data_IF_557059124177
#
_entry.id   IF_557059124177
#
_cell.length_a   1.000
_cell.length_b   1.000
_cell.length_c   1.000
_cell.angle_alpha   90.00
_cell.angle_beta   90.00
_cell.angle_gamma   90.00
#
_symmetry.space_group_name_H-M   'P 1'
#
loop_
_entity.id
_entity.type
_entity.pdbx_description
1 polymer ?
#
# COMPACT_ATOMS: atom_id res chain seq x y z
N UNK A 1 -4.26 -16.07 -3.47
CA UNK A 1 -4.58 -14.37 -3.85
C UNK A 1 -3.66 -13.79 -4.10
N UNK A 2 -3.48 -13.20 -5.00
CA UNK A 2 -2.62 -12.44 -5.62
C UNK A 2 -3.20 -10.61 -5.41
N UNK A 3 -1.83 -9.80 -4.85
CA UNK A 3 -2.33 -8.43 -5.11
C UNK A 3 -1.04 -7.62 -5.70
N UNK A 4 -1.51 -6.61 -6.12
CA UNK A 4 -0.52 -5.87 -7.10
C UNK A 4 -1.38 -4.21 -6.92
N UNK A 5 -0.60 -2.94 -6.52
CA UNK A 5 -1.03 -1.98 -6.70
C UNK A 5 0.05 -1.18 -7.05
N UNK A 6 -0.14 0.26 -7.31
CA UNK A 6 -0.01 1.62 -7.71
C UNK A 6 -0.22 2.50 -6.88
N UNK A 7 0.85 3.19 -5.94
CA UNK A 7 0.27 4.21 -4.85
C UNK A 7 1.29 5.85 -5.50
N UNK A 8 0.22 6.19 -4.95
CA UNK A 8 0.58 7.62 -5.31
C UNK A 8 0.15 8.81 -4.46
N UNK A 9 0.37 9.97 -3.99
CA UNK A 9 0.77 10.90 -2.87
C UNK A 9 0.63 12.21 -3.20
N UNK A 10 0.41 13.13 -3.26
CA UNK A 10 1.07 14.76 -3.67
C UNK A 10 1.60 15.02 -2.84
N UNK A 11 1.68 14.81 -1.90
CA UNK A 11 3.19 15.08 -0.85
C UNK A 11 2.79 14.65 0.50
N UNK A 12 3.93 15.20 1.33
CA UNK A 12 3.48 14.65 2.90
C UNK A 12 3.48 16.43 4.14
N UNK A 13 2.45 15.69 5.00
CA UNK A 13 1.83 17.07 5.70
C UNK A 13 2.28 16.25 7.35
N UNK A 14 2.48 17.44 8.13
CA UNK A 14 2.74 17.52 9.83
C UNK A 14 1.13 17.56 10.37
N UNK A 15 0.81 17.32 11.00
CA UNK A 15 -0.47 17.34 12.06
C UNK A 15 0.42 17.39 13.27
N UNK A 16 -0.13 18.56 14.29
CA UNK A 16 0.08 18.75 15.50
C UNK A 16 -0.99 18.37 16.52
N UNK A 17 -0.79 17.05 16.71
CA UNK A 17 -1.90 16.36 17.80
C UNK A 17 -1.63 16.93 19.23
N UNK A 18 -2.69 17.61 20.56
CA UNK A 18 -2.46 17.51 21.67
C UNK A 18 -3.26 16.31 22.32
N UNK A 19 -2.51 15.57 22.65
CA UNK A 19 -2.84 14.21 23.56
C UNK A 19 -3.39 15.25 25.25
N UNK A 20 -4.06 14.79 26.07
CA UNK A 20 -4.32 14.56 27.24
C UNK A 20 -4.64 13.37 27.79
N UNK A 21 -3.22 13.37 28.88
CA UNK A 21 -3.48 12.13 29.35
C UNK A 21 -4.31 12.41 30.68
N UNK A 22 -5.46 11.85 30.76
CA UNK A 22 -5.99 12.07 32.05
C UNK A 22 -5.65 10.50 33.25
N UNK A 23 -5.30 11.31 34.51
CA UNK A 23 -5.06 10.31 35.38
C UNK A 23 -6.22 10.50 36.65
N UNK A 24 -6.36 9.22 37.43
CA UNK A 24 -7.37 9.63 38.21
C UNK A 24 -7.49 11.11 39.38
N UNK A 25 -8.04 11.37 39.67
CA UNK A 25 -8.74 12.40 39.82
C UNK A 25 -8.65 13.80 38.94
N UNK A 26 -8.63 13.67 37.79
CA UNK A 26 -8.82 14.69 36.63
C UNK A 26 -7.52 15.29 36.60
N UNK A 27 -6.89 14.88 36.71
CA UNK A 27 -5.02 15.41 36.93
C UNK A 27 -4.34 15.15 35.50
N UNK A 28 -4.67 16.32 34.29
CA UNK A 28 -4.44 15.81 32.93
C UNK A 28 -2.62 16.39 33.14
N UNK A 29 -2.21 15.39 32.16
CA UNK A 29 -0.78 15.67 31.42
C UNK A 29 -1.03 16.25 29.56
N UNK A 30 -0.01 16.84 29.35
CA UNK A 30 -0.62 17.23 27.58
C UNK A 30 0.49 16.75 27.18
N UNK A 31 0.51 16.14 26.01
CA UNK A 31 1.65 15.57 25.14
C UNK A 31 0.84 16.06 23.81
N UNK A 32 2.22 16.97 23.22
CA UNK A 32 2.54 17.41 21.41
C UNK A 32 2.97 16.19 21.08
N UNK A 33 2.30 15.65 20.21
CA UNK A 33 2.68 14.92 19.14
C UNK A 33 2.92 15.37 17.92
N UNK A 34 3.94 15.10 16.70
CA UNK A 34 4.11 15.37 15.50
C UNK A 34 3.82 14.26 14.85
N UNK A 35 2.87 14.29 13.91
CA UNK A 35 2.44 13.01 13.65
C UNK A 35 2.78 13.53 11.94
N UNK A 36 3.71 12.88 10.85
CA UNK A 36 3.27 12.49 9.40
C UNK A 36 2.37 12.26 8.67
N UNK A 37 1.76 12.52 7.92
CA UNK A 37 0.50 11.95 7.12
C UNK A 37 0.74 12.28 5.61
N UNK A 38 0.28 11.45 4.82
CA UNK A 38 0.21 11.59 2.79
C UNK A 38 -1.04 12.47 2.80
N UNK A 39 -0.76 13.40 2.46
CA UNK A 39 -1.49 14.67 1.40
C UNK A 39 -2.14 14.14 0.00
N UNK A 40 -3.34 13.64 -0.17
CA UNK A 40 -4.01 13.36 -1.22
C UNK A 40 -3.68 11.57 -1.67
N UNK A 41 -3.56 10.74 -0.80
CA UNK A 41 -3.27 9.95 -0.84
C UNK A 41 -4.20 8.93 -2.24
N UNK A 42 -3.42 8.19 -3.49
CA UNK A 42 -4.37 7.51 -4.17
C UNK A 42 -3.77 6.11 -4.26
N UNK A 43 -4.87 5.23 -4.09
CA UNK A 43 -4.00 3.97 -4.44
C UNK A 43 -4.93 3.11 -5.04
N UNK A 44 -4.54 2.62 -6.85
CA UNK A 44 -4.88 1.27 -7.61
C UNK A 44 -4.54 0.40 -6.69
N UNK A 45 -5.81 -0.50 -6.43
CA UNK A 45 -5.74 -2.06 -5.98
C UNK A 45 -6.09 -2.71 -7.04
N UNK A 46 -5.24 -3.62 -7.78
CA UNK A 46 -5.46 -4.88 -8.60
C UNK A 46 -5.49 -6.17 -7.61
N UNK A 47 -6.80 -6.72 -7.53
CA UNK A 47 -7.02 -8.53 -6.51
C UNK A 47 -7.45 -8.98 -8.20
N UNK A 48 -6.89 -10.22 -7.77
CA UNK A 48 -7.22 -11.93 -8.93
C UNK A 48 -8.31 -12.55 -8.17
N UNK A 49 -9.01 -11.74 -7.35
CA UNK A 49 -10.01 -12.20 -6.59
C UNK A 49 -11.61 -11.66 -6.84
N UNK A 50 -11.86 -12.09 -7.64
CA UNK A 50 -13.08 -10.79 -8.18
C UNK A 50 -14.09 -10.69 -7.27
N UNK A 51 -14.34 -11.75 -6.34
CA UNK A 51 -15.19 -11.33 -5.07
C UNK A 51 -15.60 -10.47 -4.11
N UNK A 52 -14.32 -9.97 -4.09
CA UNK A 52 -13.51 -8.83 -3.24
C UNK A 52 -14.27 -7.36 -3.61
N UNK A 53 -14.45 -7.16 -5.12
CA UNK A 53 -16.06 -6.42 -5.34
C UNK A 53 -16.81 -6.26 -4.76
N UNK A 54 -17.39 -7.10 -3.89
CA UNK A 54 -18.83 -6.63 -3.33
C UNK A 54 -18.50 -6.01 -2.09
N UNK A 55 -17.52 -6.37 -1.21
CA UNK A 55 -16.68 -5.73 0.06
C UNK A 55 -16.33 -4.41 -0.44
N UNK A 56 -15.81 -3.99 -1.27
CA UNK A 56 -15.45 -2.50 -1.50
C UNK A 56 -16.72 -1.79 -2.29
N UNK A 57 -17.98 -1.99 -2.30
CA UNK A 57 -19.13 -1.48 -2.68
C UNK A 57 -20.00 -1.34 -1.69
N UNK A 58 -20.10 -2.61 -0.88
CA UNK A 58 -20.69 -1.66 0.75
C UNK A 58 -19.61 -2.86 1.79
N UNK A 59 -18.62 -1.53 2.00
CA UNK A 59 -18.20 -1.77 3.36
C UNK A 59 -18.59 -1.91 4.74
N UNK A 60 -18.57 -2.92 5.23
CA UNK A 60 -19.43 -3.00 6.60
C UNK A 60 -18.57 -1.86 7.44
N UNK A 61 -17.03 -1.49 7.46
CA UNK A 61 -16.22 -0.46 8.18
C UNK A 61 -16.05 1.05 7.56
N UNK A 62 -15.30 1.67 7.59
CA UNK A 62 -15.02 2.73 7.06
C UNK A 62 -13.93 2.47 6.08
N UNK A 63 -13.74 2.60 5.38
CA UNK A 63 -12.41 2.39 4.49
C UNK A 63 -11.40 3.22 5.01
N UNK A 64 -9.87 3.21 5.17
CA UNK A 64 -9.09 3.73 5.82
C UNK A 64 -7.72 3.77 4.66
N UNK A 65 -6.84 4.52 4.81
CA UNK A 65 -5.16 4.29 4.46
C UNK A 65 -4.65 4.91 5.40
N UNK A 66 -3.80 3.88 5.97
CA UNK A 66 -3.27 3.93 7.35
C UNK A 66 -3.86 4.02 8.48
N UNK A 67 -3.77 5.06 9.71
CA UNK A 67 -5.09 5.24 10.63
C UNK A 67 -6.24 5.67 10.54
N UNK A 68 -6.83 4.88 11.56
CA UNK A 68 -8.30 5.39 11.79
C UNK A 68 -8.90 6.27 11.53
N UNK A 69 -8.15 7.67 11.57
CA UNK A 69 -8.00 9.26 11.13
C UNK A 69 -8.11 9.36 9.68
N UNK A 70 -7.46 8.00 8.96
CA UNK A 70 -7.30 8.67 7.32
C UNK A 70 -8.25 8.04 6.71
N UNK A 71 -9.23 8.47 6.32
CA UNK A 71 -10.58 7.96 5.86
C UNK A 71 -10.10 7.59 4.29
N UNK A 72 -10.75 6.72 3.76
CA UNK A 72 -10.38 6.69 2.15
C UNK A 72 -12.18 6.04 1.43
N UNK A 73 -12.17 6.71 0.35
CA UNK A 73 -13.40 6.39 -0.35
C UNK A 73 -12.94 5.18 -1.61
N UNK A 74 -13.74 4.71 -2.10
CA UNK A 74 -13.66 3.82 -3.54
C UNK A 74 -14.33 5.11 -4.60
N UNK A 75 -12.76 5.47 -5.20
CA UNK A 75 -13.36 6.20 -6.40
C UNK A 75 -13.84 5.33 -7.81
N UNK A 76 -13.41 4.14 -7.77
CA UNK A 76 -14.08 3.35 -9.16
C UNK A 76 -13.74 1.44 -8.44
N UNK A 77 -14.38 0.86 -9.29
CA UNK A 77 -14.35 -0.45 -9.01
C UNK A 77 -14.57 -1.06 -10.47
N UNK A 78 -13.32 -1.37 -10.98
CA UNK A 78 -13.41 -1.52 -12.03
C UNK A 78 -13.04 -3.30 -12.59
N UNK A 79 -13.34 -4.62 -13.60
CA UNK A 79 -12.81 -5.24 -13.53
C UNK A 79 -12.15 -4.95 -14.92
N UNK A 80 -11.02 -5.27 -15.15
CA UNK A 80 -9.43 -5.09 -16.30
C UNK A 80 -9.04 -6.51 -16.15
N UNK A 81 -8.53 -6.73 -17.78
CA UNK A 81 -7.77 -7.75 -18.34
C UNK A 81 -6.32 -7.12 -18.15
N UNK A 82 -5.12 -7.73 -17.30
CA UNK A 82 -3.83 -7.73 -17.87
C UNK A 82 -3.51 -8.00 -18.49
N UNK A 83 -2.17 -7.89 -19.60
CA UNK A 83 -1.55 -8.56 -20.44
C UNK A 83 -0.04 -8.80 -20.55
N UNK A 84 0.29 -9.74 -20.74
CA UNK A 84 1.82 -9.69 -20.37
C UNK A 84 2.99 -8.49 -21.11
N UNK A 85 3.25 -7.53 -20.93
CA UNK A 85 4.27 -6.94 -21.99
C UNK A 85 5.59 -6.53 -21.56
N UNK A 86 6.20 -6.54 -22.12
CA UNK A 86 8.10 -6.25 -22.14
C UNK A 86 7.98 -4.76 -22.34
N UNK A 87 9.10 -4.20 -21.89
CA UNK A 87 9.32 -2.78 -21.61
C UNK A 87 8.04 -1.53 -21.44
N UNK A 88 7.95 -1.87 -19.90
CA UNK A 88 6.37 -1.70 -19.21
C UNK A 88 7.11 -0.46 -18.05
N UNK A 89 5.80 0.59 -18.13
CA UNK A 89 6.21 1.75 -16.94
C UNK A 89 5.98 0.73 -15.70
N UNK A 90 6.73 0.38 -15.20
CA UNK A 90 6.81 -0.24 -13.67
C UNK A 90 7.05 0.85 -12.42
N UNK A 91 6.34 0.80 -11.38
CA UNK A 91 7.07 0.95 -10.44
C UNK A 91 6.05 2.32 -9.33
N UNK A 92 6.03 2.56 -8.20
CA UNK A 92 4.71 2.88 -7.19
C UNK A 92 4.63 1.88 -6.84
N UNK A 93 4.95 1.35 -6.02
CA UNK A 93 4.74 0.31 -5.85
C UNK A 93 5.89 -0.32 -4.88
N UNK A 94 5.97 -1.87 -4.37
CA UNK A 94 6.68 -2.84 -3.85
C UNK A 94 7.45 -3.62 -4.74
N UNK A 95 8.48 -3.71 -4.71
CA UNK A 95 9.15 -5.03 -5.91
C UNK A 95 10.00 -5.67 -4.93
N UNK A 96 10.73 -6.08 -5.25
CA UNK A 96 11.69 -7.50 -4.61
C UNK A 96 12.92 -7.16 -5.11
N UNK A 97 14.09 -6.99 -4.02
CA UNK A 97 15.68 -6.89 -4.60
C UNK A 97 16.09 -7.93 -5.65
N UNK A 98 16.83 -7.21 -6.16
CA UNK A 98 17.39 -7.60 -7.39
C UNK A 98 16.84 -8.01 -8.58
N UNK A 99 15.78 -7.32 -8.70
CA UNK A 99 14.95 -7.01 -9.96
C UNK A 99 16.02 -5.77 -10.52
N UNK A 100 15.93 -6.22 -11.50
CA UNK A 100 17.02 -5.67 -12.83
C UNK A 100 16.28 -3.98 -13.22
N UNK A 101 17.22 -3.10 -12.95
CA UNK A 101 17.07 -1.52 -12.97
C UNK A 101 16.06 -1.25 -12.14
N UNK A 102 15.40 -1.98 -11.25
CA UNK A 102 14.72 -1.52 -10.12
C UNK A 102 15.38 -0.68 -9.23
N UNK A 103 15.26 0.66 -8.62
CA UNK A 103 15.51 1.19 -7.56
C UNK A 103 14.41 1.58 -6.12
N UNK A 104 15.02 2.34 -5.60
CA UNK A 104 14.28 2.87 -4.21
C UNK A 104 14.23 2.33 -3.26
N UNK A 105 14.12 2.87 -2.03
CA UNK A 105 14.23 3.13 -0.62
C UNK A 105 14.33 0.89 -0.39
N UNK A 106 15.43 0.70 0.23
CA UNK A 106 15.51 -0.52 0.70
C UNK A 106 14.66 -0.92 2.18
N UNK A 107 13.85 -2.30 2.27
CA UNK A 107 13.12 -2.06 2.85
C UNK A 107 13.32 -3.98 3.36
N UNK A 108 13.58 -4.20 4.58
CA UNK A 108 13.65 -5.89 5.11
C UNK A 108 12.22 -5.86 5.51
N UNK A 109 11.30 -6.69 4.93
CA UNK A 109 9.54 -6.21 5.47
C UNK A 109 9.69 -7.78 5.44
N UNK A 110 8.85 -8.43 6.74
CA UNK A 110 8.04 -9.80 6.86
C UNK A 110 7.32 -10.41 5.15
N UNK A 111 7.24 -11.46 5.39
CA UNK A 111 6.71 -12.02 3.65
C UNK A 111 5.46 -12.44 4.50
N UNK A 112 5.26 -12.69 5.52
CA UNK A 112 3.80 -13.64 6.32
C UNK A 112 3.90 -13.14 8.30
N UNK A 113 2.87 -13.76 8.51
CA UNK A 113 2.56 -13.75 9.69
C UNK A 113 1.98 -15.31 10.44
N UNK A 114 2.42 -15.39 11.65
CA UNK A 114 1.58 -16.80 12.11
C UNK A 114 0.15 -15.89 11.88
N UNK A 115 -0.97 -17.22 12.00
CA UNK A 115 -2.09 -17.12 12.37
C UNK A 115 -2.88 -17.13 13.90
N UNK A 116 -1.52 -17.25 14.82
CA UNK A 116 -1.86 -17.25 16.38
C UNK A 116 -1.39 -15.68 16.74
N UNK A 117 -2.16 -15.65 17.96
CA UNK A 117 -1.86 -14.18 18.55
C UNK A 117 -1.39 -14.41 20.05
N UNK A 118 -0.03 -13.92 20.10
CA UNK A 118 0.13 -12.29 18.95
C UNK A 118 0.92 -12.63 17.84
N UNK A 119 0.28 -12.84 16.80
CA UNK A 119 1.04 -12.29 15.43
C UNK A 119 2.33 -12.29 15.44
N UNK A 120 2.97 -13.26 14.86
CA UNK A 120 4.43 -13.14 15.04
C UNK A 120 5.21 -12.88 13.30
N UNK A 121 6.46 -11.91 13.14
CA UNK A 121 6.34 -11.51 11.65
C UNK A 121 7.40 -13.10 11.17
N UNK A 122 7.02 -14.38 9.74
CA UNK A 122 7.88 -15.13 9.41
C UNK A 122 8.39 -14.96 8.59
N UNK A 123 9.56 -15.28 7.94
CA UNK A 123 10.05 -15.35 6.83
C UNK A 123 10.57 -13.39 6.84
N UNK A 124 11.90 -12.58 6.62
CA UNK A 124 12.08 -11.83 6.03
C UNK A 124 12.83 -11.31 4.58
N UNK A 125 12.26 -11.03 3.95
CA UNK A 125 12.80 -10.54 2.23
C UNK A 125 13.22 -9.13 2.30
N UNK A 126 14.21 -8.64 1.61
CA UNK A 126 14.33 -7.47 1.15
C UNK A 126 13.90 -6.93 0.09
N UNK A 127 13.23 -5.71 -0.06
CA UNK A 127 12.35 -5.43 -1.26
C UNK A 127 12.88 -3.57 -1.32
N UNK A 128 12.35 -3.27 -2.57
CA UNK A 128 12.28 -1.75 -2.82
C UNK A 128 11.21 -1.26 -2.50
N UNK A 129 10.98 -0.14 -2.20
CA UNK A 129 10.12 0.86 -1.98
C UNK A 129 10.01 1.90 -2.88
N UNK A 130 9.42 1.86 -4.41
CA UNK A 130 9.16 2.79 -5.48
C UNK A 130 8.44 3.63 -5.30
N UNK A 131 8.97 5.28 -5.13
CA UNK A 131 8.04 6.26 -5.18
C UNK A 131 7.72 6.97 -7.09
N UNK A 132 8.59 6.27 -7.43
CA UNK A 132 8.59 6.89 -8.99
C UNK A 132 8.74 5.66 -10.05
N UNK A 133 8.01 6.05 -11.34
CA UNK A 133 7.96 5.00 -12.09
C UNK A 133 9.38 4.63 -13.22
N UNK A 134 9.80 3.35 -13.58
CA UNK A 134 11.15 3.05 -14.51
C UNK A 134 10.52 2.38 -15.95
N UNK A 135 11.57 2.25 -16.50
CA UNK A 135 10.85 0.95 -17.51
C UNK A 135 11.46 -0.05 -17.43
N UNK A 136 10.76 -1.40 -16.90
CA UNK A 136 10.61 -2.20 -16.83
C UNK A 136 11.03 -3.69 -18.01
N UNK A 137 12.32 -3.72 -18.25
CA UNK A 137 12.59 -4.51 -19.82
C UNK A 137 11.94 -5.87 -19.56
N UNK A 138 11.89 -6.22 -18.50
CA UNK A 138 11.51 -7.74 -18.29
C UNK A 138 10.15 -7.88 -18.58
N UNK A 139 9.07 -9.38 -18.77
CA UNK A 139 7.52 -9.31 -18.53
C UNK A 139 7.15 -8.75 -17.36
N UNK A 140 5.87 -8.63 -17.52
CA UNK A 140 5.34 -7.68 -16.68
C UNK A 140 4.05 -7.86 -16.79
N UNK A 141 2.84 -7.70 -15.98
CA UNK A 141 1.27 -7.78 -16.55
C UNK A 141 1.41 -5.97 -16.38
N UNK A 142 0.74 -6.06 -17.15
CA UNK A 142 0.43 -4.57 -17.91
C UNK A 142 -1.25 -4.08 -17.96
N UNK A 143 -1.77 -3.17 -17.63
CA UNK A 143 -3.06 -2.17 -17.47
C UNK A 143 -2.68 -1.56 -18.69
N UNK A 144 -3.71 -1.88 -20.26
CA UNK A 144 -3.15 -0.95 -21.26
C UNK A 144 -3.98 0.82 -20.48
N UNK A 145 -4.93 0.73 -19.78
CA UNK A 145 -5.95 1.84 -20.15
C UNK A 145 -5.37 2.94 -19.15
N UNK A 146 -4.42 2.22 -17.69
CA UNK A 146 -3.32 3.24 -16.90
C UNK A 146 -2.05 3.33 -17.27
N UNK A 147 -1.80 2.54 -19.00
CA UNK A 147 -0.16 2.79 -19.42
C UNK A 147 0.64 2.38 -18.15
N UNK A 148 0.44 1.44 -17.43
CA UNK A 148 1.98 1.16 -16.63
C UNK A 148 1.58 -0.74 -15.98
N UNK A 149 3.17 -0.88 -15.77
CA UNK A 149 3.07 -2.18 -14.95
C UNK A 149 2.50 -2.47 -13.79
N UNK A 150 1.87 -3.88 -13.87
CA UNK A 150 1.72 -4.32 -12.29
C UNK A 150 2.13 -5.38 -11.75
N UNK A 151 2.94 -5.33 -10.20
CA UNK A 151 3.67 -6.19 -10.00
C UNK A 151 2.59 -7.18 -9.15
N UNK A 152 2.28 -8.31 -8.92
CA UNK A 152 1.70 -9.38 -8.11
C UNK A 152 2.41 -9.51 -7.57
N UNK A 153 1.90 -9.70 -5.74
CA UNK A 153 2.36 -10.61 -5.00
C UNK A 153 1.40 -11.46 -4.73
N UNK A 154 2.45 -12.60 -3.95
CA UNK A 154 1.61 -14.16 -3.80
C UNK A 154 1.38 -15.42 -4.76
N UNK A 155 1.94 -14.74 -5.91
CA UNK A 155 2.22 -15.89 -6.76
C UNK A 155 3.60 -17.20 -6.49
N UNK A 156 3.74 -17.36 -5.28
CA UNK A 156 4.80 -18.51 -4.56
C UNK A 156 3.62 -19.77 -4.68
#
# INVERSE_FOLDING_TARGET
>A
MSVGYVFSSEGKAVDLETIYELSPGLKAKSNIVRREFLFNPELYLYINDLSYSEYFKMPHYPLLIGRSSDLAFVAEIKKTKLEEAENVRLGKTVLPFGLESAYGIFYALPTHFTDTIPRKAVGVKPYLLMDEFFTYQGRCLYDEEMDWGVWLHGEE
#
